data_IF_030492155864
#
_entry.id   IF_030492155864
#
_cell.length_a   1.000
_cell.length_b   1.000
_cell.length_c   1.000
_cell.angle_alpha   90.00
_cell.angle_beta   90.00
_cell.angle_gamma   90.00
#
_symmetry.space_group_name_H-M   'P 1'
#
loop_
_entity.id
_entity.type
_entity.pdbx_description
1 polymer ?
#
# COMPACT_ATOMS: atom_id res chain seq x y z
N UNK A 1 -23.51 10.96 -23.06
CA UNK A 1 -22.66 11.00 -22.41
C UNK A 1 -22.78 9.00 -22.40
N UNK A 2 -22.20 8.36 -23.47
CA UNK A 2 -21.94 7.17 -23.46
C UNK A 2 -20.58 6.82 -23.37
N UNK A 3 -20.62 6.05 -22.31
CA UNK A 3 -19.37 5.09 -21.66
C UNK A 3 -20.13 3.82 -21.13
N UNK A 4 -20.88 3.16 -22.03
CA UNK A 4 -21.36 1.96 -21.67
C UNK A 4 -20.67 0.43 -22.52
N UNK A 5 -19.61 1.36 -23.15
CA UNK A 5 -18.79 0.02 -24.67
C UNK A 5 -17.63 -0.42 -23.57
N UNK A 6 -17.14 0.11 -23.08
CA UNK A 6 -16.17 -0.28 -21.93
C UNK A 6 -15.88 -1.03 -21.15
N UNK A 7 -16.86 -1.14 -20.65
CA UNK A 7 -17.01 -2.56 -19.86
C UNK A 7 -17.14 -3.61 -20.40
N UNK A 8 -17.78 -3.45 -21.64
CA UNK A 8 -17.40 -5.34 -22.47
C UNK A 8 -16.66 -5.20 -23.50
N UNK A 9 -15.80 -4.23 -23.57
CA UNK A 9 -14.04 -4.53 -24.23
C UNK A 9 -13.65 -5.52 -23.19
N UNK A 10 -12.85 -6.52 -23.98
CA UNK A 10 -12.23 -7.86 -23.82
C UNK A 10 -10.89 -7.14 -22.97
N UNK A 11 -10.04 -7.69 -22.38
CA UNK A 11 -8.86 -8.00 -22.29
C UNK A 11 -7.99 -8.99 -21.92
N UNK A 12 -6.57 -9.27 -22.48
CA UNK A 12 -6.29 -10.29 -22.50
C UNK A 12 -5.01 -10.00 -21.81
N UNK A 13 -4.81 -10.04 -20.67
CA UNK A 13 -3.80 -10.07 -19.15
C UNK A 13 -3.23 -11.49 -18.57
N UNK A 14 -1.60 -11.49 -19.17
CA UNK A 14 -1.27 -12.71 -18.00
C UNK A 14 -2.08 -13.20 -16.96
N UNK A 15 -2.29 -14.48 -17.23
CA UNK A 15 -3.34 -15.18 -15.98
C UNK A 15 -4.97 -14.76 -16.12
N UNK A 16 -5.43 -13.56 -16.75
CA UNK A 16 -6.84 -13.21 -16.72
C UNK A 16 -7.11 -12.67 -18.31
N UNK A 17 -8.40 -13.64 -18.98
CA UNK A 17 -8.62 -13.26 -19.82
C UNK A 17 -10.26 -12.99 -19.32
N UNK A 18 -11.03 -12.20 -20.02
CA UNK A 18 -12.37 -11.33 -19.65
C UNK A 18 -12.54 -9.95 -20.14
N UNK A 19 -13.84 -9.64 -19.58
CA UNK A 19 -13.76 -8.36 -19.88
C UNK A 19 -13.45 -7.36 -19.04
N UNK A 20 -13.49 -5.67 -18.81
CA UNK A 20 -12.76 -5.37 -17.92
C UNK A 20 -13.83 -4.90 -17.24
N UNK A 21 -14.82 -5.19 -17.22
CA UNK A 21 -15.94 -5.28 -16.62
C UNK A 21 -15.68 -6.47 -15.43
N UNK A 22 -15.26 -8.13 -16.13
CA UNK A 22 -15.34 -8.81 -15.04
C UNK A 22 -13.94 -8.61 -14.54
N UNK A 23 -12.60 -8.11 -15.05
CA UNK A 23 -11.87 -7.61 -14.40
C UNK A 23 -11.97 -6.95 -12.81
N UNK A 24 -12.80 -5.38 -12.79
CA UNK A 24 -13.60 -5.14 -11.99
C UNK A 24 -14.14 -5.85 -11.20
N UNK A 25 -15.19 -6.65 -11.06
CA UNK A 25 -15.46 -7.54 -10.51
C UNK A 25 -14.92 -8.56 -9.71
N UNK A 26 -13.64 -9.09 -10.13
CA UNK A 26 -12.97 -9.59 -10.30
C UNK A 26 -12.14 -8.35 -8.50
N UNK A 27 -11.72 -7.28 -8.57
CA UNK A 27 -11.10 -6.24 -7.63
C UNK A 27 -12.23 -6.34 -6.60
N UNK A 28 -13.54 -5.99 -6.81
CA UNK A 28 -14.29 -5.86 -5.94
C UNK A 28 -14.60 -7.41 -5.24
N UNK A 29 -14.88 -8.28 -5.93
CA UNK A 29 -15.14 -9.94 -4.63
C UNK A 29 -13.70 -9.68 -4.13
N UNK A 30 -13.16 -9.78 -4.46
CA UNK A 30 -11.16 -10.14 -3.77
C UNK A 30 -11.26 -8.54 -2.71
N UNK A 31 -11.83 -7.77 -2.61
CA UNK A 31 -11.73 -6.63 -1.62
C UNK A 31 -13.11 -7.14 -0.50
N UNK A 32 -13.94 -7.40 -0.67
CA UNK A 32 -15.41 -7.98 -0.11
C UNK A 32 -14.40 -9.35 1.30
N UNK A 33 -13.87 -10.19 0.07
CA UNK A 33 -13.03 -11.71 1.25
C UNK A 33 -12.13 -10.46 2.32
N UNK A 34 -11.62 -9.85 1.83
CA UNK A 34 -10.45 -8.40 3.04
C UNK A 34 -11.31 -8.11 3.75
N UNK A 35 -12.80 -7.98 3.49
CA UNK A 35 -13.68 -6.56 4.57
C UNK A 35 -14.33 -7.74 5.57
N UNK A 36 -14.04 -8.87 4.98
CA UNK A 36 -14.58 -9.90 5.61
C UNK A 36 -13.60 -10.50 7.01
N UNK A 37 -12.60 -11.14 6.19
CA UNK A 37 -11.76 -11.50 7.05
C UNK A 37 -11.41 -10.43 8.12
N UNK A 38 -11.35 -9.10 7.91
CA UNK A 38 -10.92 -7.78 8.84
C UNK A 38 -12.21 -7.86 9.59
N UNK A 39 -13.09 -8.48 9.58
CA UNK A 39 -14.51 -8.59 10.57
C UNK A 39 -14.25 -9.51 11.21
N UNK A 40 -13.62 -10.88 10.86
CA UNK A 40 -13.41 -11.85 11.87
C UNK A 40 -12.13 -11.52 12.76
N UNK A 41 -10.90 -10.73 12.28
CA UNK A 41 -9.91 -10.33 13.19
C UNK A 41 -10.23 -9.29 13.89
N UNK A 42 -11.65 -8.19 13.88
CA UNK A 42 -11.91 -7.61 14.67
C UNK A 42 -12.86 -7.70 15.65
N UNK A 43 -13.18 -8.44 15.40
CA UNK A 43 -13.72 -10.04 16.70
C UNK A 43 -12.51 -10.95 17.72
N UNK A 44 -11.63 -10.60 17.03
CA UNK A 44 -10.42 -11.28 17.99
C UNK A 44 -9.76 -10.31 18.67
N UNK A 45 -9.56 -8.83 18.07
CA UNK A 45 -8.77 -7.80 18.97
C UNK A 45 -7.33 -8.23 18.16
N UNK A 46 -7.03 -8.50 17.04
CA UNK A 46 -5.98 -8.09 15.99
C UNK A 46 -6.06 -6.87 15.72
N UNK A 47 -5.57 -5.94 16.07
CA UNK A 47 -5.24 -4.77 15.58
C UNK A 47 -4.34 -4.80 14.38
N UNK A 48 -3.26 -5.32 14.43
CA UNK A 48 -2.48 -5.25 13.53
C UNK A 48 -2.50 -6.41 12.02
N UNK A 49 -3.49 -6.92 12.11
CA UNK A 49 -3.89 -7.52 10.89
C UNK A 49 -4.99 -7.10 10.47
N UNK A 50 -5.96 -6.08 11.16
CA UNK A 50 -6.83 -5.53 10.50
C UNK A 50 -6.44 -4.35 10.06
N UNK A 51 -5.46 -3.41 10.38
CA UNK A 51 -4.94 -2.20 9.97
C UNK A 51 -4.59 -3.03 8.46
N UNK A 52 -3.50 -4.15 8.45
CA UNK A 52 -2.91 -4.50 6.97
C UNK A 52 -4.38 -4.88 6.00
N UNK A 53 -5.25 -5.44 6.63
CA UNK A 53 -6.40 -6.06 5.70
C UNK A 53 -7.10 -4.61 5.16
N UNK A 54 -7.39 -3.78 6.01
CA UNK A 54 -8.30 -2.19 5.48
C UNK A 54 -6.71 -1.20 4.32
N UNK A 55 -5.81 -1.76 4.54
CA UNK A 55 -5.20 -0.83 3.76
C UNK A 55 -5.21 -1.70 2.45
N UNK A 56 -5.65 -3.03 2.18
CA UNK A 56 -5.33 -3.91 1.33
C UNK A 56 -6.73 -3.54 -0.05
N UNK A 57 -8.09 -3.77 1.22
CA UNK A 57 -9.28 -3.06 0.86
C UNK A 57 -9.22 -1.69 -0.42
N UNK A 58 -8.51 -0.35 0.66
CA UNK A 58 -8.34 0.87 0.24
C UNK A 58 -7.78 0.60 -1.32
N UNK A 59 -6.46 0.05 -1.48
CA UNK A 59 -5.47 -0.14 -2.60
C UNK A 59 -6.26 -0.62 -3.71
N UNK A 60 -7.21 -1.81 -3.58
CA UNK A 60 -8.02 -2.77 -4.63
C UNK A 60 -8.72 -1.86 -4.69
N UNK A 61 -9.84 -0.80 -4.24
CA UNK A 61 -10.97 -0.44 -4.45
C UNK A 61 -10.28 1.25 -5.14
N UNK A 62 -8.84 1.47 -4.75
CA UNK A 62 -7.58 2.61 -5.66
C UNK A 62 -7.84 2.36 -6.60
N UNK A 63 -7.35 0.80 -6.92
CA UNK A 63 -7.46 0.50 -8.57
C UNK A 63 -8.23 0.32 -9.44
N UNK A 64 -9.56 -0.29 -8.97
CA UNK A 64 -10.77 -0.41 -9.82
C UNK A 64 -11.11 1.12 -9.87
N UNK A 65 -11.14 2.03 -9.11
CA UNK A 65 -10.91 3.41 -9.78
C UNK A 65 -10.41 3.63 -10.47
N UNK A 66 -9.03 3.58 -10.62
CA UNK A 66 -8.46 4.09 -11.93
C UNK A 66 -8.83 2.79 -13.15
N UNK A 67 -9.03 2.28 -12.74
CA UNK A 67 -9.81 0.95 -13.85
C UNK A 67 -10.94 1.78 -14.84
N UNK A 68 -11.97 2.07 -13.81
CA UNK A 68 -13.47 2.71 -14.18
C UNK A 68 -12.85 3.92 -14.68
N UNK A 69 -11.90 4.77 -14.42
CA UNK A 69 -11.49 5.77 -14.96
C UNK A 69 -10.76 5.97 -16.06
N UNK A 70 -9.94 4.57 -16.54
CA UNK A 70 -9.20 4.33 -17.89
C UNK A 70 -10.47 4.42 -19.56
N UNK A 71 -9.84 5.21 -20.04
CA UNK A 71 -10.49 5.64 -20.91
C UNK A 71 -9.89 4.50 -22.30
N UNK A 72 -8.69 3.26 -22.05
CA UNK A 72 -8.78 2.52 -23.11
C UNK A 72 -7.62 1.16 -22.33
N UNK A 73 -7.89 -0.10 -22.95
CA UNK A 73 -7.56 -1.10 -22.62
C UNK A 73 -5.59 -1.11 -22.14
N UNK A 74 -5.39 -0.03 -22.66
CA UNK A 74 -3.73 -0.09 -22.63
C UNK A 74 -3.48 0.85 -21.42
N UNK A 75 -4.63 1.47 -21.23
CA UNK A 75 -4.22 2.02 -20.19
C UNK A 75 -4.59 1.00 -18.36
N UNK A 76 -5.46 0.54 -19.14
CA UNK A 76 -5.81 -0.88 -17.72
C UNK A 76 -4.78 -1.64 -17.74
N UNK A 77 -4.13 -2.05 -19.18
CA UNK A 77 -2.90 -2.77 -18.62
C UNK A 77 -1.89 -2.04 -18.33
N UNK A 78 -1.33 -0.83 -18.41
CA UNK A 78 -0.43 0.13 -17.68
C UNK A 78 -0.70 -0.24 -15.87
N UNK A 79 -1.99 0.24 -15.90
CA UNK A 79 -2.16 0.39 -14.20
C UNK A 79 -2.39 -1.25 -13.39
N UNK A 80 -2.27 -2.07 -14.39
CA UNK A 80 -2.19 -3.88 -14.03
C UNK A 80 -0.76 -3.66 -13.70
N UNK A 81 0.48 -3.40 -14.39
CA UNK A 81 1.57 -3.57 -14.75
C UNK A 81 2.55 -2.54 -13.64
N UNK A 82 1.67 -1.48 -14.06
CA UNK A 82 2.33 -0.63 -12.26
C UNK A 82 2.05 -0.85 -11.10
N UNK A 83 1.17 -1.32 -10.80
CA UNK A 83 0.78 -2.47 -9.25
C UNK A 83 1.41 -3.80 -9.82
N UNK A 84 1.80 -4.07 -10.51
CA UNK A 84 2.40 -5.84 -10.53
C UNK A 84 1.28 -6.99 -10.05
N UNK A 85 0.22 -6.60 -10.58
CA UNK A 85 -1.08 -7.66 -10.22
C UNK A 85 -0.70 -8.36 -11.06
N UNK A 86 -0.97 -9.96 -10.38
CA UNK A 86 -0.71 -11.22 -11.39
C UNK A 86 -2.13 -12.04 -11.03
N UNK A 87 -2.42 -12.58 -11.90
CA UNK A 87 -3.08 -13.37 -11.86
C UNK A 87 -2.82 -15.09 -11.80
N UNK A 88 -3.67 -16.13 -11.71
CA UNK A 88 -3.81 -17.07 -12.30
C UNK A 88 -5.04 -17.87 -12.29
N UNK A 89 -5.61 -18.43 -13.33
CA UNK A 89 -7.01 -18.98 -13.45
C UNK A 89 -8.28 -17.74 -13.04
N UNK A 90 -7.33 -16.39 -13.45
CA UNK A 90 -8.57 -15.54 -13.24
C UNK A 90 -9.01 -15.19 -12.02
N UNK A 91 -8.30 -15.42 -10.96
CA UNK A 91 -8.40 -15.09 -9.43
C UNK A 91 -6.54 -14.38 -9.12
N UNK A 92 -6.92 -13.06 -8.76
CA UNK A 92 -5.85 -12.11 -8.29
C UNK A 92 -4.85 -13.08 -7.24
N UNK A 93 -3.54 -13.55 -7.76
CA UNK A 93 -3.06 -14.55 -6.49
C UNK A 93 -1.81 -13.55 -6.26
N UNK A 94 -1.31 -12.57 -6.68
CA UNK A 94 -0.30 -11.35 -5.79
C UNK A 94 -1.27 -10.60 -5.31
N UNK A 95 -1.01 -10.67 -3.75
CA UNK A 95 -1.32 -9.59 -2.64
C UNK A 95 -0.53 -8.70 -2.42
N UNK A 96 0.89 -7.97 -3.53
CA UNK A 96 1.84 -7.66 -3.29
C UNK A 96 1.58 -6.04 -3.50
N UNK A 97 0.22 -6.17 -3.92
CA UNK A 97 -0.53 -4.64 -4.13
C UNK A 97 0.04 -3.54 -2.78
N UNK A 98 0.41 -4.44 -1.97
CA UNK A 98 1.02 -3.52 -0.23
C UNK A 98 2.39 -3.06 -0.77
N UNK A 99 2.55 -2.37 -2.01
CA UNK A 99 4.03 -1.89 -1.45
C UNK A 99 3.38 -0.17 -1.41
N UNK A 100 3.33 -0.10 0.21
CA UNK A 100 3.35 0.78 0.42
C UNK A 100 4.75 1.36 0.37
N UNK A 101 5.22 2.02 -0.32
CA UNK A 101 6.48 2.95 -0.33
C UNK A 101 6.78 3.49 0.96
N UNK A 102 7.45 1.96 2.13
CA UNK A 102 7.66 2.16 3.11
C UNK A 102 9.62 2.97 2.61
N UNK A 103 9.00 4.08 2.31
CA UNK A 103 10.14 4.96 2.92
C UNK A 103 10.72 4.73 4.46
N UNK A 104 11.91 3.99 4.54
CA UNK A 104 12.00 3.38 5.60
C UNK A 104 12.88 4.67 6.29
N UNK A 105 12.14 4.88 7.21
CA UNK A 105 11.59 6.16 8.55
C UNK A 105 12.88 5.79 9.15
N UNK A 106 14.39 5.72 8.48
CA UNK A 106 15.63 5.55 9.41
C UNK A 106 15.53 6.56 10.37
N UNK A 107 14.66 6.26 11.86
CA UNK A 107 15.14 7.00 12.79
C UNK A 107 16.45 7.13 13.14
N UNK A 108 17.28 7.86 12.53
CA UNK A 108 18.45 8.47 13.38
C UNK A 108 18.42 8.28 14.08
N UNK A 109 18.95 7.21 15.16
CA UNK A 109 18.85 7.41 17.09
C UNK A 109 20.42 8.70 16.63
N UNK A 110 19.87 9.96 16.69
CA UNK A 110 21.27 10.83 17.05
C UNK A 110 22.15 10.19 18.37
N UNK A 111 23.52 9.91 18.18
CA UNK A 111 24.51 9.17 18.69
C UNK A 111 24.57 10.06 19.84
N UNK A 112 24.38 10.07 20.79
CA UNK A 112 24.33 10.68 22.11
C UNK A 112 25.98 10.56 22.18
N UNK A 113 26.67 11.65 21.56
CA UNK A 113 27.72 12.30 22.07
C UNK A 113 27.76 12.66 23.77
N UNK A 114 28.27 12.24 23.94
CA UNK A 114 28.91 12.04 26.10
C UNK A 114 30.38 13.25 25.15
N UNK A 115 30.22 14.44 25.38
CA UNK A 115 31.21 15.43 25.28
C UNK A 115 31.64 15.67 26.99
N UNK A 116 32.92 14.91 26.66
CA UNK A 116 33.81 14.99 28.06
C UNK A 116 33.51 16.57 28.46
N UNK A 117 32.93 17.28 28.96
CA UNK A 117 33.48 18.67 29.17
C UNK A 117 34.43 18.72 30.32
N UNK A 118 35.66 18.70 29.73
CA UNK A 118 37.14 18.91 30.68
C UNK A 118 36.61 20.23 31.44
N UNK A 119 36.16 19.95 32.96
CA UNK A 119 36.32 21.27 33.84
C UNK A 119 37.75 21.52 34.02
N UNK A 120 38.20 22.81 33.85
CA UNK A 120 39.41 23.48 33.59
C UNK A 120 39.56 23.96 35.09
N UNK A 121 40.65 23.83 35.55
CA UNK A 121 41.36 24.78 36.36
C UNK A 121 40.90 26.37 36.81
N UNK A 122 40.40 26.53 38.22
CA UNK A 122 39.85 27.58 38.69
C UNK A 122 41.11 28.57 39.53
N UNK A 123 41.92 29.15 39.48
CA UNK A 123 43.35 29.67 39.90
C UNK A 123 42.80 30.16 40.91
N UNK A 124 43.04 29.97 42.67
CA UNK A 124 43.15 30.83 43.54
C UNK A 124 43.67 32.20 43.46
N UNK A 125 43.38 33.47 43.22
CA UNK A 125 44.06 34.31 43.45
C UNK A 125 42.78 35.36 44.67
N UNK A 126 43.27 35.01 45.98
CA UNK A 126 42.81 36.03 46.79
C UNK A 126 44.08 36.96 47.50
N UNK A 127 43.81 38.24 47.08
CA UNK A 127 44.62 39.37 47.17
C UNK A 127 44.39 39.99 48.62
N UNK A 128 45.69 40.17 49.30
CA UNK A 128 45.56 40.95 50.32
C UNK A 128 44.93 41.99 50.84
N UNK A 129 43.84 41.93 52.22
CA UNK A 129 43.99 42.92 52.86
C UNK A 129 44.21 42.33 54.94
#
# INVERSE_FOLDING_TARGET
MEAPNFLKTTIDYPGFSGSVGKLAMVFRKKAQEYMFKRDEFVRNKDFRTVVKYNAKVDSLRSIEDRIASADSVDAVYAILKEKNIRFQENKLTNDDVYKLGGKSRKTRKTKKGKTRKGKTRKGKTRRRR
#
